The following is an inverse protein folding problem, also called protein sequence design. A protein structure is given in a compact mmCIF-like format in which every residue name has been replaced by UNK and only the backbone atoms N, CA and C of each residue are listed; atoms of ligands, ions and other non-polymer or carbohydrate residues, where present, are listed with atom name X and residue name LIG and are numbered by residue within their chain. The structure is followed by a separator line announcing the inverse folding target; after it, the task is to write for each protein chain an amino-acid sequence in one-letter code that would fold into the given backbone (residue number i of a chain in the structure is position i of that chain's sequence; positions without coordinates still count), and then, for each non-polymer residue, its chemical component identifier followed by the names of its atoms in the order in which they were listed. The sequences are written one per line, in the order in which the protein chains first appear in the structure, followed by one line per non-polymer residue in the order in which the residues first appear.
data_IF_806126200882
#
_entry.id   IF_806126200882
#
_cell.length_a   1.000
_cell.length_b   1.000
_cell.length_c   1.000
_cell.angle_alpha   90.00
_cell.angle_beta   90.00
_cell.angle_gamma   90.00
#
_symmetry.space_group_name_H-M   'P 1'
#
loop_
_entity.id
_entity.type
_entity.pdbx_description
1 polymer ?
#
# COMPACT_ATOMS: atom_id res chain seq x y z
N UNK A 1 10.49 10.87 -40.74
CA UNK A 1 11.26 10.31 -40.54
C UNK A 1 11.74 11.12 -39.16
N UNK A 2 11.22 10.72 -38.18
CA UNK A 2 11.41 11.02 -36.68
C UNK A 2 12.75 10.22 -36.10
N UNK A 3 13.92 10.83 -35.11
CA UNK A 3 14.97 10.38 -34.69
C UNK A 3 14.18 10.57 -33.17
N UNK A 4 14.75 8.98 -32.86
CA UNK A 4 14.51 8.90 -31.63
C UNK A 4 15.94 9.14 -30.84
N UNK A 5 15.76 10.44 -29.93
CA UNK A 5 16.88 10.73 -29.14
C UNK A 5 16.66 9.24 -28.12
N UNK A 6 17.95 8.40 -27.95
CA UNK A 6 18.07 7.96 -26.87
C UNK A 6 19.31 8.76 -25.69
N UNK A 7 18.52 9.03 -24.57
CA UNK A 7 18.64 9.30 -23.20
C UNK A 7 19.34 8.27 -23.22
N UNK A 8 20.68 8.54 -22.32
CA UNK A 8 21.92 7.62 -21.56
C UNK A 8 20.99 7.06 -20.41
N UNK A 9 20.63 5.97 -20.08
CA UNK A 9 20.46 5.86 -18.51
C UNK A 9 21.71 5.90 -17.61
N UNK A 10 22.31 6.70 -16.85
CA UNK A 10 23.18 6.56 -15.92
C UNK A 10 22.77 6.10 -14.63
N UNK A 11 22.72 4.36 -14.60
CA UNK A 11 22.51 3.61 -13.50
C UNK A 11 23.75 4.24 -12.07
N UNK A 12 23.23 5.07 -11.17
CA UNK A 12 23.79 5.10 -10.10
C UNK A 12 23.46 3.95 -9.00
N UNK A 13 24.05 3.13 -8.29
CA UNK A 13 23.54 2.31 -7.63
C UNK A 13 23.15 3.54 -5.98
N UNK A 14 21.97 2.58 -5.38
CA UNK A 14 21.69 3.01 -4.46
C UNK A 14 20.46 4.81 -4.28
N UNK A 15 19.31 4.34 -4.81
CA UNK A 15 18.01 4.68 -3.56
C UNK A 15 18.13 6.55 -4.34
N UNK A 16 18.24 7.04 -5.42
CA UNK A 16 17.40 8.50 -5.61
C UNK A 16 17.04 8.26 -7.34
N UNK A 17 16.30 8.28 -7.72
CA UNK A 17 15.62 8.19 -9.10
C UNK A 17 15.37 9.62 -9.86
N UNK A 18 16.58 10.50 -9.76
CA UNK A 18 15.99 11.99 -10.34
C UNK A 18 15.97 11.99 -11.71
N UNK A 19 15.09 12.16 -12.69
CA UNK A 19 14.09 12.61 -13.26
C UNK A 19 14.28 14.15 -14.08
N UNK A 20 15.46 14.42 -15.04
CA UNK A 20 15.75 15.24 -15.37
C UNK A 20 15.55 16.00 -16.50
N UNK A 21 14.73 16.92 -16.50
CA UNK A 21 14.22 17.19 -18.11
C UNK A 21 14.67 18.37 -18.65
N UNK A 22 15.00 18.38 -19.09
CA UNK A 22 16.27 19.60 -19.85
C UNK A 22 16.30 21.04 -19.40
N UNK A 23 14.79 21.79 -19.26
CA UNK A 23 13.89 23.06 -19.59
C UNK A 23 13.54 23.73 -18.70
N UNK A 24 13.10 23.04 -17.31
CA UNK A 24 12.79 23.74 -16.23
C UNK A 24 12.87 23.26 -14.76
N UNK A 25 14.26 24.14 -14.00
CA UNK A 25 14.06 23.66 -12.64
C UNK A 25 13.05 24.33 -11.97
N UNK A 26 11.54 23.19 -12.19
CA UNK A 26 10.37 23.26 -11.17
C UNK A 26 10.58 21.66 -10.58
N UNK A 27 11.18 21.63 -9.49
CA UNK A 27 11.40 20.14 -8.68
C UNK A 27 9.51 19.96 -8.95
N UNK A 28 9.69 18.67 -10.28
CA UNK A 28 8.21 18.26 -9.87
C UNK A 28 8.05 16.86 -9.12
N UNK A 29 7.56 17.70 -8.26
CA UNK A 29 6.75 17.11 -7.10
C UNK A 29 6.23 15.34 -7.55
N UNK A 30 7.02 14.69 -7.75
CA UNK A 30 6.94 12.68 -7.90
C UNK A 30 6.37 12.60 -6.81
N UNK A 31 5.26 12.84 -7.10
CA UNK A 31 4.27 11.88 -5.90
C UNK A 31 5.32 10.30 -5.58
N UNK A 32 6.00 10.18 -5.07
CA UNK A 32 6.76 8.96 -4.49
C UNK A 32 6.02 8.26 -4.51
N UNK A 33 6.00 6.58 -5.47
CA UNK A 33 5.35 5.47 -5.31
C UNK A 33 5.41 5.08 -3.82
N UNK A 34 3.95 4.98 -3.33
CA UNK A 34 3.67 4.32 -2.19
C UNK A 34 4.37 2.79 -2.57
N UNK A 35 4.02 2.10 -1.83
CA UNK A 35 4.55 0.52 -1.23
C UNK A 35 4.29 -0.02 0.40
N UNK A 36 4.82 -1.47 0.59
CA UNK A 36 5.08 -1.95 1.75
C UNK A 36 6.72 -1.10 2.07
N UNK A 37 7.29 -1.16 1.17
CA UNK A 37 8.34 -0.69 1.81
C UNK A 37 9.00 0.41 1.72
N UNK A 38 7.69 1.60 1.04
CA UNK A 38 7.88 3.42 1.55
C UNK A 38 6.60 4.03 2.10
N UNK A 39 6.00 2.78 2.60
CA UNK A 39 4.41 3.36 3.26
C UNK A 39 5.05 3.57 5.09
N UNK A 40 4.40 4.19 5.62
CA UNK A 40 4.22 4.50 7.07
C UNK A 40 4.07 3.06 8.03
N UNK A 41 4.52 2.27 8.24
CA UNK A 41 4.50 1.14 8.80
C UNK A 41 4.05 1.32 10.13
N UNK A 42 3.10 0.71 10.69
CA UNK A 42 3.02 0.40 12.13
C UNK A 42 2.74 -1.14 12.32
N UNK A 43 2.83 -1.64 13.68
CA UNK A 43 2.52 -2.89 14.38
C UNK A 43 1.51 -3.22 15.33
N UNK A 44 0.30 -3.94 15.38
CA UNK A 44 -1.03 -4.41 15.72
C UNK A 44 -1.08 -5.77 16.70
N UNK A 45 -2.31 -6.24 17.71
CA UNK A 45 -2.77 -7.52 18.35
C UNK A 45 -1.24 -8.16 18.27
N UNK A 46 -1.04 -8.89 17.82
CA UNK A 46 0.06 -10.00 18.16
C UNK A 46 1.00 -10.05 16.95
N UNK A 47 2.20 -9.57 16.59
CA UNK A 47 2.61 -9.81 15.76
C UNK A 47 1.61 -9.13 14.00
N UNK A 48 0.98 -8.38 14.46
CA UNK A 48 0.01 -8.00 12.81
C UNK A 48 1.12 -6.44 12.35
N UNK A 49 1.33 -6.62 11.21
CA UNK A 49 2.03 -5.59 10.72
C UNK A 49 1.00 -4.84 9.75
N UNK A 50 1.23 -3.38 9.28
CA UNK A 50 0.40 -2.85 8.51
C UNK A 50 1.31 -1.81 8.09
N UNK A 51 0.41 -1.10 6.73
CA UNK A 51 1.30 -0.08 5.87
C UNK A 51 0.36 0.74 5.47
N UNK A 52 0.38 2.11 5.70
CA UNK A 52 -0.78 2.82 4.71
C UNK A 52 0.15 2.93 3.50
N UNK A 53 -1.22 3.21 2.47
CA UNK A 53 -1.27 2.99 1.29
C UNK A 53 -1.86 4.33 0.65
N UNK A 54 -2.95 4.50 1.54
CA UNK A 54 -3.72 5.74 1.43
C UNK A 54 -4.30 6.04 3.02
N UNK A 55 -3.97 7.21 3.17
CA UNK A 55 -4.74 7.93 4.93
C UNK A 55 -5.23 9.00 4.50
N UNK A 56 -6.39 9.38 4.04
CA UNK A 56 -7.54 10.41 3.89
C UNK A 56 -8.49 10.38 4.66
N UNK A 57 -9.32 11.23 4.85
CA UNK A 57 -10.40 11.73 5.62
C UNK A 57 -11.86 10.62 5.04
N UNK A 58 -11.32 10.30 3.70
CA UNK A 58 -12.84 10.01 3.05
C UNK A 58 -12.16 8.01 2.55
N UNK A 59 -10.28 8.25 2.56
CA UNK A 59 -10.28 6.56 2.18
C UNK A 59 -8.98 6.24 2.76
N UNK A 60 -8.91 5.43 3.42
CA UNK A 60 -7.73 4.39 4.09
C UNK A 60 -7.63 3.27 3.18
N UNK A 61 -6.20 2.97 2.20
CA UNK A 61 -5.82 1.69 1.99
C UNK A 61 -4.55 1.21 3.13
N UNK A 62 -4.80 -0.04 3.55
CA UNK A 62 -4.18 -0.73 4.05
C UNK A 62 -3.46 -2.31 3.94
N UNK A 63 -2.06 -1.83 3.32
CA UNK A 63 -2.07 -3.42 2.99
C UNK A 63 -1.11 -4.19 4.55
N UNK A 64 -1.84 -5.39 4.66
CA UNK A 64 -1.41 -6.05 5.95
C UNK A 64 -0.93 -7.38 5.86
N UNK A 65 -0.49 -7.22 7.10
CA UNK A 65 0.27 -9.07 7.17
C UNK A 65 -0.55 -9.63 8.86
N UNK A 66 -1.15 -10.46 8.82
CA UNK A 66 -1.36 -11.28 9.61
C UNK A 66 -0.90 -12.55 9.75
N UNK A 67 -0.35 -12.66 11.07
CA UNK A 67 -0.56 -14.34 11.25
C UNK A 67 -1.05 -15.36 11.29
N UNK A 68 -0.91 -16.71 11.54
CA UNK A 68 -2.07 -17.56 12.10
C UNK A 68 -2.67 -17.41 13.65
N UNK A 69 -3.79 -17.25 13.43
CA UNK A 69 -4.78 -17.20 14.87
C UNK A 69 -4.87 -16.45 15.64
N UNK A 70 -4.01 -14.77 14.29
CA UNK A 70 -4.04 -13.63 15.14
C UNK A 70 -5.89 -12.97 14.60
N UNK A 71 -6.22 -12.30 15.25
CA UNK A 71 -7.76 -11.55 15.10
C UNK A 71 -7.98 -9.90 15.33
N UNK A 72 -8.87 -9.31 14.70
CA UNK A 72 -9.23 -8.28 15.09
C UNK A 72 -10.15 -8.22 16.69
N UNK A 73 -10.66 -7.30 17.11
CA UNK A 73 -11.32 -7.01 18.26
C UNK A 73 -12.86 -6.54 17.68
N UNK A 74 -13.98 -7.37 17.65
CA UNK A 74 -15.20 -7.75 16.86
C UNK A 74 -15.64 -5.78 17.33
N UNK A 75 -16.03 -5.02 16.22
CA UNK A 75 -16.53 -3.75 15.77
C UNK A 75 -17.05 -3.75 14.79
N UNK A 76 -17.30 -1.97 14.74
CA UNK A 76 -18.43 -2.25 13.95
C UNK A 76 -18.14 -0.28 13.13
N UNK A 77 -18.23 -0.33 11.56
CA UNK A 77 -18.41 1.73 11.68
C UNK A 77 -19.23 1.96 10.98
N UNK A 78 -19.74 3.00 11.85
CA UNK A 78 -20.89 4.29 11.66
C UNK A 78 -21.46 4.25 10.33
N UNK A 79 -20.13 5.09 10.10
CA UNK A 79 -19.40 6.23 8.96
C UNK A 79 -18.70 5.51 7.85
N UNK A 80 -18.25 4.52 7.73
CA UNK A 80 -17.20 4.08 7.13
C UNK A 80 -17.33 2.46 6.39
N UNK A 81 -17.33 2.41 5.11
CA UNK A 81 -17.31 1.06 4.47
C UNK A 81 -15.98 0.32 4.57
N UNK A 82 -15.99 -1.13 5.04
CA UNK A 82 -14.73 -1.99 4.89
C UNK A 82 -14.64 -2.68 3.80
N UNK A 83 -13.23 -2.98 3.38
CA UNK A 83 -13.52 -4.49 2.46
C UNK A 83 -12.26 -4.56 2.40
N UNK A 84 -12.19 -6.08 2.23
CA UNK A 84 -10.96 -6.79 2.36
C UNK A 84 -10.35 -7.20 1.12
N UNK A 85 -9.06 -7.63 0.13
CA UNK A 85 -9.10 -8.22 -0.77
C UNK A 85 -7.64 -8.89 0.05
N UNK A 86 -7.77 -10.45 -0.30
CA UNK A 86 -6.75 -11.21 0.18
C UNK A 86 -5.54 -11.54 -0.80
N UNK A 87 -4.52 -10.65 -0.62
CA UNK A 87 -3.71 -11.27 -1.51
C UNK A 87 -2.59 -12.50 -1.47
N UNK A 88 -2.88 -13.01 -0.16
CA UNK A 88 -2.07 -14.50 -0.22
C UNK A 88 -2.71 -15.69 1.51
N UNK A 89 -3.01 -16.91 1.24
CA UNK A 89 -3.36 -17.10 2.09
C UNK A 89 -4.98 -17.12 2.29
N UNK A 90 -5.58 -17.25 3.54
CA UNK A 90 -7.31 -17.79 4.18
C UNK A 90 -6.83 -16.79 5.16
N UNK A 91 -8.25 -16.27 5.22
CA UNK A 91 -9.13 -15.22 6.31
C UNK A 91 -10.09 -16.17 6.45
N UNK A 92 -10.52 -15.65 7.77
CA UNK A 92 -12.09 -16.12 8.24
C UNK A 92 -12.89 -14.47 8.75
N UNK A 93 -13.70 -14.01 8.21
CA UNK A 93 -14.60 -12.82 8.31
C UNK A 93 -16.21 -13.63 8.89
N UNK A 94 -16.07 -12.96 10.15
CA UNK A 94 -17.39 -13.16 11.21
C UNK A 94 -18.13 -11.70 10.80
N UNK A 95 -19.89 -11.86 10.24
CA UNK A 95 -20.28 -10.81 9.84
C UNK A 95 -21.72 -10.97 10.47
N UNK A 96 -22.26 -10.62 11.37
CA UNK A 96 -23.66 -11.02 12.52
C UNK A 96 -23.70 -12.31 12.48
N UNK A 97 -22.89 -13.08 12.77
CA UNK A 97 -22.92 -14.38 13.85
C UNK A 97 -22.79 -15.54 12.03
N UNK A 98 -22.60 -15.02 10.86
CA UNK A 98 -22.05 -15.63 9.86
C UNK A 98 -20.63 -15.79 9.41
N UNK A 99 -20.25 -16.78 9.25
CA UNK A 99 -18.70 -16.94 8.76
C UNK A 99 -18.47 -17.58 7.72
N UNK A 100 -17.89 -16.65 6.78
CA UNK A 100 -17.17 -16.84 5.42
C UNK A 100 -15.67 -16.80 5.67
N UNK A 101 -15.42 -17.63 4.90
CA UNK A 101 -13.69 -18.36 4.91
C UNK A 101 -13.48 -17.36 2.95
N UNK A 102 -12.32 -16.55 3.57
CA UNK A 102 -11.59 -15.77 2.20
C UNK A 102 -10.69 -16.37 1.41
N UNK A 103 -10.57 -17.00 0.72
CA UNK A 103 -9.18 -17.57 -0.44
C UNK A 103 -8.89 -16.51 -1.18
N UNK A 104 -7.51 -16.14 -1.67
CA UNK A 104 -6.78 -16.28 -2.82
C UNK A 104 -6.38 -16.89 -3.70
#
# INVERSE_FOLDING_TARGET
MGRREHGTLDVIPIGSFKYYNQTNMKEINLKMKISKQTGEHYSWGINCDGWHLVRKGDLSIIHERMPPSAREIRHYHNRSRLFFFILSGKATNEINGLVFELLC
#
